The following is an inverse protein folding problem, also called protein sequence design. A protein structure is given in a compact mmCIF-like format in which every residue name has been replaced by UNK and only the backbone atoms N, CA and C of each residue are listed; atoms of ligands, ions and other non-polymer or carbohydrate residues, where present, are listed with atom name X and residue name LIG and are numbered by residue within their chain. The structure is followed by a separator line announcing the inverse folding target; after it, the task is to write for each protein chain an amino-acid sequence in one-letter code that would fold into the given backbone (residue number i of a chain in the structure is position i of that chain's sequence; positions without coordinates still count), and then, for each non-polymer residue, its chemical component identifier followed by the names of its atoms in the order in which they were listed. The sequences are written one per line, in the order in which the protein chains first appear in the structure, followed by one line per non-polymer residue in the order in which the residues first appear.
data_IF_471144035407
#
_entry.id   IF_471144035407
#
_cell.length_a   1.000
_cell.length_b   1.000
_cell.length_c   1.000
_cell.angle_alpha   90.00
_cell.angle_beta   90.00
_cell.angle_gamma   90.00
#
_symmetry.space_group_name_H-M   'P 1'
#
loop_
_entity.id
_entity.type
_entity.pdbx_description
1 polymer ?
#
# COMPACT_ATOMS: atom_id res chain seq x y z
N UNK A 1 6.14 -1.29 14.31
CA UNK A 1 4.99 -2.14 14.20
C UNK A 1 4.10 -1.10 15.07
N UNK A 2 2.14 -0.74 14.36
CA UNK A 2 1.32 0.11 14.34
C UNK A 2 0.79 -0.43 15.71
N UNK A 3 0.64 -0.39 16.52
CA UNK A 3 -0.73 -1.17 18.16
C UNK A 3 -1.48 -1.10 17.08
N UNK A 4 -2.30 -2.53 16.94
CA UNK A 4 -3.85 -2.91 16.75
C UNK A 4 -3.79 -3.37 15.44
N UNK A 5 -2.87 -3.19 14.32
CA UNK A 5 -2.33 -3.61 13.13
C UNK A 5 -3.07 -4.87 12.66
N UNK A 6 -2.33 -5.90 13.41
CA UNK A 6 -3.15 -7.12 13.32
C UNK A 6 -4.91 -6.95 13.71
N UNK A 7 -5.93 -6.10 13.59
CA UNK A 7 -7.31 -6.37 14.55
C UNK A 7 -7.74 -7.03 13.12
N UNK A 8 -9.08 -7.17 13.98
CA UNK A 8 -9.68 -7.94 13.10
C UNK A 8 -10.66 -6.97 11.87
N UNK A 9 -10.78 -5.68 11.68
CA UNK A 9 -10.71 -4.94 10.81
C UNK A 9 -9.93 -4.42 10.36
N UNK A 10 -9.05 -4.68 10.62
CA UNK A 10 -7.72 -4.07 9.81
C UNK A 10 -7.67 -5.31 8.45
N UNK A 11 -7.67 -4.61 7.03
CA UNK A 11 -7.13 -5.30 5.82
C UNK A 11 -5.96 -5.48 5.47
N UNK A 12 -5.11 -6.18 4.61
CA UNK A 12 -3.99 -5.56 3.91
C UNK A 12 -4.63 -5.05 2.55
N UNK A 13 -4.27 -4.10 1.67
CA UNK A 13 -4.37 -3.51 0.40
C UNK A 13 -4.16 -5.09 -0.80
N UNK A 14 -3.93 -5.77 -0.80
CA UNK A 14 -3.85 -6.53 -1.63
C UNK A 14 -4.62 -7.82 -1.66
N UNK A 15 -4.68 -8.14 -0.25
CA UNK A 15 -5.74 -8.79 0.38
C UNK A 15 -7.62 -8.14 0.26
N UNK A 16 -7.61 -7.16 0.22
CA UNK A 16 -8.61 -6.22 -0.16
C UNK A 16 -8.51 -5.89 -1.69
N UNK A 17 -8.14 -5.87 -2.44
CA UNK A 17 -7.54 -6.24 -4.02
C UNK A 17 -8.44 -7.69 -4.08
N UNK A 18 -8.36 -8.49 -3.58
CA UNK A 18 -8.57 -9.73 -3.94
C UNK A 18 -9.65 -10.45 -3.90
N UNK A 19 -10.03 -9.91 -2.70
CA UNK A 19 -11.59 -10.04 -1.82
C UNK A 19 -12.71 -8.91 -1.14
N UNK A 20 -13.26 -8.35 -2.12
CA UNK A 20 -13.97 -7.30 -1.65
C UNK A 20 -14.30 -7.61 -0.24
N UNK A 21 -15.22 -8.61 -0.08
CA UNK A 21 -15.83 -9.36 1.33
C UNK A 21 -15.13 -9.04 2.55
N UNK A 22 -14.22 -8.78 2.53
CA UNK A 22 -13.11 -8.21 3.60
C UNK A 22 -13.42 -6.94 3.87
N UNK A 23 -13.44 -6.27 3.18
CA UNK A 23 -14.27 -4.62 3.39
C UNK A 23 -15.56 -4.32 4.14
N UNK A 24 -15.44 -4.37 5.05
CA UNK A 24 -17.01 -4.30 6.05
C UNK A 24 -16.91 -2.64 6.15
N UNK A 25 -18.41 -2.35 6.22
CA UNK A 25 -19.37 -1.11 6.49
C UNK A 25 -19.16 -0.14 5.74
N UNK A 26 -19.07 0.99 5.74
CA UNK A 26 -19.04 2.41 5.16
C UNK A 26 -18.00 3.28 5.29
N UNK A 27 -17.43 3.55 6.18
CA UNK A 27 -16.08 3.86 6.63
C UNK A 27 -14.86 3.25 6.21
N UNK A 28 -14.36 3.89 5.42
CA UNK A 28 -13.01 2.94 5.27
C UNK A 28 -11.66 4.14 5.46
N UNK A 29 -10.94 3.19 6.26
CA UNK A 29 -9.62 4.73 6.28
C UNK A 29 -8.75 3.68 5.38
N UNK A 30 -7.97 4.35 4.31
CA UNK A 30 -6.63 3.30 4.31
C UNK A 30 -5.20 4.62 4.59
N UNK A 31 -4.43 3.27 5.08
CA UNK A 31 -3.01 3.74 5.61
C UNK A 31 -2.28 3.79 4.78
N UNK A 32 -1.98 4.93 3.62
CA UNK A 32 -0.52 5.15 3.11
C UNK A 32 -0.79 5.14 1.81
N UNK A 33 -0.87 6.54 1.25
CA UNK A 33 -1.11 7.46 -0.09
C UNK A 33 0.06 7.02 -1.05
N UNK A 34 0.49 6.00 -1.10
CA UNK A 34 1.01 5.76 -2.66
C UNK A 34 0.23 5.15 -3.42
N UNK A 35 0.73 4.60 -4.65
CA UNK A 35 0.35 4.45 -5.90
C UNK A 35 -0.96 3.39 -5.14
N UNK A 36 -0.76 2.13 -5.00
CA UNK A 36 -1.72 1.21 -3.76
C UNK A 36 -2.52 1.63 -3.46
N UNK A 37 -2.55 2.53 -2.62
CA UNK A 37 -3.41 2.63 -2.00
C UNK A 37 -4.17 4.00 -2.07
N UNK A 38 -4.13 4.84 -3.52
CA UNK A 38 -4.80 5.70 -3.71
C UNK A 38 -5.50 4.97 -4.71
N UNK A 39 -4.94 4.07 -5.63
CA UNK A 39 -5.76 3.01 -6.68
C UNK A 39 -6.38 2.40 -5.89
N UNK A 40 -6.67 1.58 -5.04
CA UNK A 40 -7.21 1.49 -3.75
C UNK A 40 -9.07 2.38 -3.60
N UNK A 41 -8.59 3.17 -3.38
CA UNK A 41 -9.31 4.57 -2.33
C UNK A 41 -10.18 4.75 -3.39
N UNK A 42 -9.55 5.06 -4.97
CA UNK A 42 -10.98 4.75 -6.24
C UNK A 42 -11.72 3.80 -6.19
N UNK A 43 -11.35 2.83 -6.22
CA UNK A 43 -11.86 1.18 -6.55
C UNK A 43 -12.75 1.23 -5.81
N UNK A 44 -12.71 1.35 -3.71
CA UNK A 44 -13.72 1.46 -3.04
C UNK A 44 -14.36 2.64 -2.87
N UNK A 45 -14.43 3.73 -3.65
CA UNK A 45 -15.16 4.57 -3.92
C UNK A 45 -15.83 4.65 -4.71
N UNK A 46 -15.96 4.33 -5.52
CA UNK A 46 -16.28 4.48 -7.18
C UNK A 46 -17.01 3.00 -7.33
N UNK A 47 -16.62 1.97 -7.07
CA UNK A 47 -17.01 0.16 -7.71
C UNK A 47 -18.08 0.07 -6.27
N UNK A 48 -17.54 0.58 -5.00
CA UNK A 48 -18.21 -0.07 -3.67
C UNK A 48 -19.29 1.09 -3.26
N UNK A 49 -18.97 2.11 -3.42
CA UNK A 49 -19.96 3.18 -2.82
C UNK A 49 -19.72 4.11 -1.27
N UNK A 50 -18.34 3.29 -1.37
CA UNK A 50 -17.83 4.10 0.23
C UNK A 50 -17.29 5.02 0.63
N UNK A 51 -17.36 5.37 2.05
CA UNK A 51 -16.79 6.89 2.54
C UNK A 51 -15.27 6.36 2.81
N UNK A 52 -14.57 6.94 1.69
CA UNK A 52 -13.02 6.58 1.99
C UNK A 52 -11.86 8.08 2.09
N UNK A 53 -11.54 7.87 3.26
CA UNK A 53 -10.63 8.00 3.66
C UNK A 53 -9.00 8.04 3.38
N UNK A 54 -8.18 8.73 2.95
CA UNK A 54 -6.58 8.09 2.74
C UNK A 54 -5.45 9.12 3.88
N UNK A 55 -4.67 8.62 4.54
CA UNK A 55 -3.83 8.93 5.57
C UNK A 55 -2.75 8.66 5.20
N UNK A 56 -1.74 9.89 4.92
CA UNK A 56 -0.83 9.52 4.98
C UNK A 56 -0.02 10.51 5.53
N UNK A 57 1.21 10.03 6.17
CA UNK A 57 2.68 10.73 7.04
C UNK A 57 3.10 11.60 6.34
N UNK A 58 3.44 11.48 5.22
CA UNK A 58 4.01 12.70 4.54
C UNK A 58 3.62 13.46 3.76
N UNK A 59 3.85 14.94 3.58
CA UNK A 59 3.78 15.73 3.32
C UNK A 59 2.66 16.16 1.95
N UNK A 60 3.08 14.96 1.36
CA UNK A 60 2.51 14.50 -0.86
C UNK A 60 2.36 13.03 -0.54
N UNK A 61 1.38 13.35 -1.36
CA UNK A 61 0.66 11.58 -1.35
C UNK A 61 1.13 11.44 -2.93
N UNK A 62 0.87 10.22 -3.32
CA UNK A 62 1.31 9.62 -4.33
C UNK A 62 2.75 10.06 -5.16
N UNK A 63 3.66 9.84 -3.87
CA UNK A 63 5.23 9.88 -4.95
C UNK A 63 5.85 9.40 -6.01
N UNK A 64 5.35 8.02 -5.72
CA UNK A 64 6.14 7.10 -6.45
C UNK A 64 4.73 7.21 -7.71
N UNK A 65 3.88 7.67 -7.77
CA UNK A 65 3.12 7.91 -8.94
C UNK A 65 3.48 8.61 -10.04
N UNK A 66 3.95 8.57 -11.37
CA UNK A 66 4.46 9.01 -12.62
C UNK A 66 3.49 10.26 -12.87
N UNK A 67 4.42 11.12 -13.13
CA UNK A 67 3.85 12.44 -12.80
C UNK A 67 2.58 12.93 -13.97
N UNK A 68 2.43 12.23 -14.96
CA UNK A 68 1.23 12.41 -16.04
C UNK A 68 0.21 11.47 -15.47
N UNK A 69 0.17 10.47 -14.54
CA UNK A 69 -0.92 9.49 -13.99
C UNK A 69 -1.15 10.64 -12.60
N UNK A 70 -0.62 11.64 -12.19
CA UNK A 70 -1.13 11.91 -11.14
C UNK A 70 -2.00 12.45 -11.25
N UNK A 71 -2.27 13.56 -12.35
CA UNK A 71 -3.43 14.26 -12.58
C UNK A 71 -4.84 13.68 -12.70
N UNK A 72 -4.81 12.57 -13.71
CA UNK A 72 -6.12 11.85 -13.84
C UNK A 72 -6.37 11.25 -12.65
N UNK A 73 -5.28 10.70 -12.10
CA UNK A 73 -5.53 9.52 -10.46
C UNK A 73 -6.20 10.73 -9.64
N UNK A 74 -5.68 12.02 -9.39
CA UNK A 74 -6.32 13.12 -8.41
C UNK A 74 -7.77 13.66 -8.60
N UNK A 75 -7.59 13.52 -9.88
CA UNK A 75 -9.24 14.10 -10.50
C UNK A 75 -10.21 12.85 -9.86
N UNK A 76 -10.20 11.54 -10.66
CA UNK A 76 -10.46 10.52 -9.76
C UNK A 76 -11.03 10.67 -8.37
N UNK A 77 -10.15 10.89 -7.83
CA UNK A 77 -10.43 10.95 -6.09
C UNK A 77 -11.29 11.98 -5.83
N UNK A 78 -11.12 13.04 -6.06
CA UNK A 78 -11.98 14.27 -6.20
C UNK A 78 -13.27 14.05 -6.55
N UNK A 79 -13.17 13.33 -7.86
CA UNK A 79 -14.90 13.10 -8.28
C UNK A 79 -15.46 12.26 -7.43
N UNK A 80 -15.19 11.02 -6.83
CA UNK A 80 -15.37 9.95 -5.83
C UNK A 80 -15.54 10.51 -4.60
N UNK A 81 -15.59 12.02 -3.84
CA UNK A 81 -15.07 12.84 -2.64
C UNK A 81 -14.35 11.65 -2.09
N UNK A 82 -13.00 11.07 -2.45
CA UNK A 82 -11.86 10.85 -1.28
C UNK A 82 -11.73 11.60 -0.64
N UNK A 83 -10.92 11.48 0.91
CA UNK A 83 -10.67 12.30 1.43
C UNK A 83 -9.16 11.98 1.51
N UNK A 84 -8.90 13.24 1.04
CA UNK A 84 -6.90 13.48 1.85
C UNK A 84 -6.74 13.93 2.67
N UNK A 85 -5.55 13.11 3.76
CA UNK A 85 -4.78 13.67 4.76
C UNK A 85 -3.31 13.42 4.77
N UNK A 86 -2.66 14.75 4.28
CA UNK A 86 -1.06 14.61 4.74
C UNK A 86 -0.67 14.86 5.75
N UNK A 87 0.84 14.76 6.04
CA UNK A 87 1.21 15.12 7.26
C UNK A 87 0.59 14.18 8.52
N UNK A 88 -0.15 13.17 8.35
CA UNK A 88 -1.31 12.62 9.37
C UNK A 88 -0.64 11.27 9.74
N UNK A 89 0.20 10.95 10.73
CA UNK A 89 0.81 9.51 11.05
C UNK A 89 -0.23 8.41 11.91
N UNK A 90 -0.40 7.46 11.61
CA UNK A 90 -1.30 6.31 12.21
C UNK A 90 -0.16 6.24 13.14
N UNK A 91 -0.44 6.33 14.92
CA UNK A 91 -0.08 6.22 15.55
C UNK A 91 -0.75 4.63 16.21
N UNK A 92 -2.15 4.60 16.58
CA UNK A 92 -2.40 2.98 16.83
C UNK A 92 -4.00 2.59 16.18
N UNK A 93 -4.12 1.80 16.03
CA UNK A 93 -5.88 1.22 15.35
C UNK A 93 -6.43 0.45 16.43
N UNK A 94 -7.55 0.52 16.45
CA UNK A 94 -8.75 -0.21 17.19
C UNK A 94 -10.04 -0.68 16.47
N UNK A 95 -10.58 -1.19 17.77
CA UNK A 95 -11.98 -1.93 17.30
C UNK A 95 -12.94 -1.05 15.95
N UNK A 96 -12.91 0.03 16.48
CA UNK A 96 -13.58 1.73 16.75
C UNK A 96 -12.87 2.56 15.14
N UNK A 97 -11.87 2.35 14.55
CA UNK A 97 -10.69 3.06 14.27
C UNK A 97 -9.90 3.01 14.12
N UNK A 98 -8.66 4.32 14.03
CA UNK A 98 -7.31 4.46 14.55
C UNK A 98 -7.07 5.74 15.16
N UNK A 99 -5.99 6.08 15.86
CA UNK A 99 -5.67 7.37 16.41
C UNK A 99 -4.27 7.50 14.71
N UNK A 100 -4.82 9.16 15.11
CA UNK A 100 -3.70 9.86 14.31
C UNK A 100 -2.89 10.83 15.15
N UNK A 101 -1.72 11.37 14.49
CA UNK A 101 -1.01 12.34 14.75
C UNK A 101 -0.86 12.91 14.03
N UNK A 102 -1.46 14.36 13.46
CA UNK A 102 -1.83 15.42 12.92
C UNK A 102 -0.72 16.89 13.88
N UNK A 103 0.08 17.17 12.95
CA UNK A 103 0.97 18.83 13.99
C UNK A 103 1.13 18.56 14.89
N UNK A 104 1.28 17.36 15.47
CA UNK A 104 1.66 17.52 17.31
C UNK A 104 0.32 16.91 17.90
N UNK A 105 -0.91 17.09 16.94
CA UNK A 105 -2.55 16.64 17.80
C UNK A 105 -2.72 15.46 17.31
N UNK A 106 -2.92 14.46 19.02
CA UNK A 106 -3.99 13.39 18.23
C UNK A 106 -5.45 13.78 18.24
N UNK A 107 -5.56 12.90 17.06
CA UNK A 107 -7.27 12.62 16.80
C UNK A 107 -7.55 11.54 16.28
N UNK A 108 -8.91 11.06 16.51
CA UNK A 108 -9.43 9.71 16.30
C UNK A 108 -9.99 10.00 15.14
N UNK A 109 -9.40 9.05 14.32
CA UNK A 109 -10.72 8.47 13.01
C UNK A 109 -11.28 7.33 12.79
N UNK A 110 -13.05 7.72 12.80
CA UNK A 110 -13.80 6.12 12.99
C UNK A 110 -13.43 5.71 11.78
N UNK A 111 -13.78 4.38 11.90
CA UNK A 111 -13.22 3.54 10.28
C UNK A 111 -14.37 2.04 11.10
N UNK A 112 -15.31 1.57 9.98
CA UNK A 112 -15.01 -0.21 9.59
C UNK A 112 -14.96 -0.88 9.47
N UNK A 113 -13.83 -0.36 8.73
CA UNK A 113 -12.52 -1.33 7.53
C UNK A 113 -11.58 -0.12 7.59
N UNK A 114 -10.18 -0.55 8.38
CA UNK A 114 -8.34 0.08 8.28
C UNK A 114 -8.14 -0.70 6.88
N UNK A 115 -7.50 -0.12 6.41
CA UNK A 115 -7.27 -1.11 4.59
C UNK A 115 -5.44 0.05 5.39
N UNK A 116 -4.51 -1.39 5.22
CA UNK A 116 -2.87 -1.07 5.30
C UNK A 116 -2.26 -1.27 4.38
N UNK A 117 -2.01 0.16 3.92
CA UNK A 117 -1.18 0.52 2.60
C UNK A 117 0.28 0.99 2.75
N UNK A 118 0.84 0.44 3.66
CA UNK A 118 2.39 0.96 4.32
C UNK A 118 3.17 0.46 2.85
N UNK A 119 3.14 -0.11 1.79
CA UNK A 119 4.03 -0.48 0.54
C UNK A 119 4.76 -1.94 1.09
N UNK A 120 5.09 -2.18 0.10
CA UNK A 120 5.25 -3.69 0.02
C UNK A 120 7.06 -4.20 0.43
N UNK A 121 7.41 -5.80 1.10
CA UNK A 121 8.70 -5.94 1.49
C UNK A 121 9.03 -7.15 0.36
N UNK A 122 10.38 -6.71 -0.13
CA UNK A 122 10.94 -7.92 -0.71
C UNK A 122 10.82 -9.71 0.26
N UNK A 123 10.13 -10.65 -0.25
CA UNK A 123 10.13 -11.77 0.03
C UNK A 123 11.44 -13.06 -0.45
N UNK A 124 12.04 -12.84 0.28
CA UNK A 124 13.72 -12.96 0.49
C UNK A 124 13.66 -14.74 0.62
N UNK A 125 12.46 -15.51 1.71
CA UNK A 125 12.92 -16.33 2.13
C UNK A 125 13.21 -17.35 1.08
N UNK A 126 12.55 -17.67 0.06
CA UNK A 126 12.96 -18.90 -1.27
C UNK A 126 14.63 -18.52 -1.62
N UNK A 127 14.75 -17.66 -2.13
CA UNK A 127 15.70 -16.95 -2.83
C UNK A 127 17.41 -17.06 -1.74
N UNK A 128 16.96 -16.90 -0.48
CA UNK A 128 18.19 -17.19 0.52
C UNK A 128 18.51 -18.35 0.64
N UNK A 129 17.53 -19.29 1.09
CA UNK A 129 17.55 -20.76 0.71
C UNK A 129 18.19 -21.33 -0.35
N UNK A 130 17.91 -20.55 -1.46
CA UNK A 130 18.59 -21.00 -2.77
C UNK A 130 19.98 -20.71 -2.49
N UNK A 131 20.18 -19.28 -2.45
CA UNK A 131 21.34 -18.76 -2.56
C UNK A 131 22.56 -19.80 -1.01
N UNK A 132 22.21 -20.03 0.12
CA UNK A 132 22.73 -20.70 0.79
C UNK A 132 23.09 -22.39 0.18
N UNK A 133 22.08 -22.90 -0.64
CA UNK A 133 22.03 -24.37 -1.07
C UNK A 133 23.11 -24.60 -2.37
N UNK A 134 22.60 -23.32 -3.18
CA UNK A 134 23.66 -23.20 -4.27
C UNK A 134 24.05 -22.47 -4.89
N UNK A 135 25.33 -21.31 -3.73
CA UNK A 135 25.84 -20.10 -3.95
C UNK A 135 26.00 -19.36 -5.20
N UNK A 136 26.22 -20.43 -5.81
CA UNK A 136 27.37 -20.10 -7.65
C UNK A 136 26.71 -20.14 -8.75
N UNK A 137 24.64 -20.91 -7.89
CA UNK A 137 23.98 -21.17 -9.19
C UNK A 137 22.97 -20.33 -9.35
N UNK A 138 22.32 -19.56 -8.10
CA UNK A 138 21.52 -19.00 -7.77
C UNK A 138 21.75 -16.86 -7.83
N UNK A 139 20.67 -16.82 -8.56
CA UNK A 139 20.25 -15.21 -8.68
C UNK A 139 19.23 -15.04 -8.61
N UNK A 140 18.58 -14.25 -7.55
CA UNK A 140 17.63 -13.00 -7.15
C UNK A 140 17.60 -12.14 -8.16
N UNK A 141 16.41 -11.83 -8.57
CA UNK A 141 16.18 -10.08 -9.52
C UNK A 141 14.38 -10.24 -9.36
N UNK A 142 14.04 -8.80 -9.18
CA UNK A 142 12.83 -8.57 -9.12
C UNK A 142 12.55 -8.39 -8.21
N UNK A 143 11.31 -8.53 -7.48
CA UNK A 143 10.51 -8.26 -5.82
C UNK A 143 10.96 -9.16 -5.10
N UNK A 144 11.57 -10.19 -5.15
CA UNK A 144 12.14 -11.07 -4.41
C UNK A 144 13.53 -10.62 -4.39
N UNK A 145 14.52 -9.44 -4.75
CA UNK A 145 15.52 -9.23 -4.89
C UNK A 145 15.40 -7.73 -3.75
N UNK A 146 14.58 -6.70 -4.92
CA UNK A 146 14.69 -5.80 -4.81
C UNK A 146 13.08 -5.23 -5.22
N UNK A 147 12.15 -4.58 -4.35
CA UNK A 147 10.72 -3.69 -4.79
C UNK A 147 11.12 -3.04 -5.82
N UNK A 148 10.31 -3.07 -6.94
CA UNK A 148 10.62 -2.77 -8.29
C UNK A 148 9.16 -2.52 -8.75
N UNK A 149 9.92 -1.67 -10.15
CA UNK A 149 8.37 -1.94 -11.28
C UNK A 149 9.16 -2.33 -12.48
N UNK A 150 7.75 -2.85 -13.25
CA UNK A 150 8.10 -3.92 -14.43
C UNK A 150 8.91 -3.48 -15.03
N UNK A 151 9.11 -2.20 -15.63
CA UNK A 151 10.59 -1.82 -16.01
C UNK A 151 12.24 -2.80 -15.73
N UNK A 152 12.16 -2.14 -14.06
CA UNK A 152 13.49 -2.84 -13.97
C UNK A 152 13.38 -4.33 -13.46
N UNK A 153 12.35 -5.06 -13.19
CA UNK A 153 12.19 -6.64 -13.09
C UNK A 153 12.62 -7.01 -14.65
N UNK A 154 12.15 -6.21 -15.34
CA UNK A 154 12.65 -7.13 -16.94
C UNK A 154 13.87 -6.89 -17.53
N UNK A 155 14.59 -5.81 -16.79
CA UNK A 155 15.95 -5.22 -17.31
C UNK A 155 16.81 -6.36 -16.21
N UNK A 156 16.48 -6.16 -14.86
CA UNK A 156 16.96 -7.61 -14.40
C UNK A 156 17.27 -8.68 -14.86
N UNK A 157 15.84 -9.53 -15.50
CA UNK A 157 15.90 -10.90 -15.94
C UNK A 157 16.98 -10.43 -16.76
N UNK A 158 16.63 -9.65 -17.82
CA UNK A 158 17.99 -9.59 -19.24
C UNK A 158 18.84 -9.72 -18.77
N UNK A 159 19.43 -8.51 -17.93
CA UNK A 159 21.54 -8.69 -17.53
C UNK A 159 21.25 -9.90 -16.49
N UNK A 160 20.48 -10.88 -15.91
CA UNK A 160 20.93 -11.98 -15.42
C UNK A 160 21.19 -12.88 -16.33
N UNK A 161 20.05 -13.17 -17.60
CA UNK A 161 20.34 -14.22 -18.66
C UNK A 161 21.65 -13.38 -19.24
N UNK A 162 22.08 -12.75 -19.50
CA UNK A 162 23.03 -12.26 -20.58
C UNK A 162 24.09 -12.36 -19.69
N UNK A 163 24.06 -12.71 -18.39
CA UNK A 163 25.70 -13.39 -17.77
C UNK A 163 25.76 -14.73 -17.17
N UNK A 164 24.99 -15.43 -18.01
CA UNK A 164 24.91 -16.78 -18.05
C UNK A 164 25.99 -17.23 -19.24
N UNK A 165 27.36 -17.67 -18.72
CA UNK A 165 27.99 -18.24 -19.45
C UNK A 165 28.06 -19.95 -19.68
#
# INVERSE_FOLDING_TARGET
SIPGIDGKNVVNIVEAHRNELLIKGDKIVICGGGASGLDGAIEIAEEMHKDVTVVEMLPEMGKDVFFINKISLFNKLAENNVKLMTNTKVTAIDETGLTVEENGIEKHIEADTVISAFGMRPNTVLSDLLKEKYPMKTRAIGDCDKLGKIGEAVREGFYAASSLD
#
